data_IF_072799567077
#
_entry.id   IF_072799567077
#
_cell.length_a   1.000
_cell.length_b   1.000
_cell.length_c   1.000
_cell.angle_alpha   90.00
_cell.angle_beta   90.00
_cell.angle_gamma   90.00
#
_symmetry.space_group_name_H-M   'P 1'
#
loop_
_entity.id
_entity.type
_entity.pdbx_description
1 polymer ?
#
# COMPACT_ATOMS: atom_id res chain seq x y z
N UNK A 1 10.80 -4.24 -0.98
CA UNK A 1 9.64 -6.04 -1.14
C UNK A 1 11.29 -6.60 -1.45
N UNK A 2 11.35 -7.71 -0.76
CA UNK A 2 12.20 -8.75 -0.80
C UNK A 2 11.89 -10.00 -2.21
N UNK A 3 10.67 -9.67 -3.07
CA UNK A 3 10.57 -10.41 -4.43
C UNK A 3 11.61 -10.74 -5.34
N UNK A 4 12.05 -9.24 -5.34
CA UNK A 4 13.07 -8.75 -7.13
C UNK A 4 12.49 -8.94 -7.59
N UNK A 5 11.46 -8.70 -8.00
CA UNK A 5 10.56 -8.06 -9.41
C UNK A 5 10.18 -7.01 -9.77
N UNK A 6 10.52 -6.84 -10.72
CA UNK A 6 10.33 -5.71 -12.06
C UNK A 6 8.92 -5.44 -11.91
N UNK A 7 9.08 -4.17 -12.30
CA UNK A 7 6.80 -3.37 -12.52
C UNK A 7 6.69 -4.72 -13.57
N UNK A 8 7.43 -4.61 -14.48
CA UNK A 8 7.00 -5.34 -15.96
C UNK A 8 7.02 -6.96 -16.04
N UNK A 9 7.50 -7.32 -15.16
CA UNK A 9 7.21 -9.13 -15.14
C UNK A 9 5.11 -8.96 -14.37
N UNK A 10 5.29 -7.50 -13.70
CA UNK A 10 3.90 -7.92 -13.04
C UNK A 10 2.77 -7.56 -13.74
N UNK A 11 3.59 -6.57 -15.29
CA UNK A 11 1.97 -6.58 -16.28
C UNK A 11 2.01 -7.41 -17.08
N UNK A 12 3.13 -8.07 -17.43
CA UNK A 12 3.29 -9.25 -18.21
C UNK A 12 2.16 -10.40 -17.71
N UNK A 13 2.30 -10.77 -16.08
CA UNK A 13 1.75 -11.82 -15.35
C UNK A 13 0.21 -11.32 -15.51
N UNK A 14 -0.10 -10.40 -15.02
CA UNK A 14 -1.46 -9.39 -15.60
C UNK A 14 -2.48 -9.87 -16.60
N UNK A 15 -1.09 -9.26 -17.99
CA UNK A 15 -2.31 -9.53 -19.36
C UNK A 15 -2.22 -10.86 -19.41
N UNK A 16 -1.15 -11.41 -19.28
CA UNK A 16 -1.35 -13.72 -19.66
C UNK A 16 -2.51 -14.27 -18.66
N UNK A 17 -3.06 -13.53 -17.65
CA UNK A 17 -3.94 -13.79 -16.77
C UNK A 17 -5.21 -13.15 -17.43
N UNK A 18 -5.43 -12.15 -18.15
CA UNK A 18 -6.40 -11.60 -18.49
C UNK A 18 -6.98 -12.79 -19.92
N UNK A 19 -5.76 -12.50 -20.66
CA UNK A 19 -5.80 -13.28 -22.42
C UNK A 19 -6.59 -14.70 -21.96
N UNK A 20 -6.64 -15.20 -20.88
CA UNK A 20 -7.39 -16.57 -20.23
C UNK A 20 -8.70 -16.39 -19.54
N UNK A 21 -8.91 -14.57 -19.50
CA UNK A 21 -10.11 -13.70 -18.87
C UNK A 21 -10.12 -14.81 -17.41
N UNK A 22 -8.79 -14.76 -16.92
CA UNK A 22 -9.12 -14.54 -15.60
C UNK A 22 -8.67 -13.11 -14.86
N UNK A 23 -9.97 -13.08 -13.48
CA UNK A 23 -9.72 -11.83 -12.92
C UNK A 23 -8.52 -11.50 -11.86
N UNK A 24 -7.89 -10.54 -12.12
CA UNK A 24 -6.57 -10.06 -11.40
C UNK A 24 -6.79 -9.30 -10.39
N UNK A 25 -7.10 -9.60 -9.34
CA UNK A 25 -6.83 -7.92 -8.65
C UNK A 25 -5.20 -8.02 -7.58
N UNK A 26 -4.64 -7.31 -7.65
CA UNK A 26 -3.43 -7.02 -7.32
C UNK A 26 -3.59 -6.07 -5.67
N UNK A 27 -2.95 -6.43 -4.98
CA UNK A 27 -2.38 -6.51 -3.48
C UNK A 27 -1.45 -5.51 -3.77
N UNK A 28 -1.84 -4.06 -2.71
CA UNK A 28 -0.91 -2.85 -2.38
C UNK A 28 -0.65 -3.16 -1.37
N UNK A 29 0.67 -2.55 -0.85
CA UNK A 29 0.86 -2.67 0.54
C UNK A 29 1.75 -0.94 1.01
N UNK A 30 1.29 -0.59 1.21
CA UNK A 30 2.37 0.62 1.88
C UNK A 30 2.97 0.76 3.13
N UNK A 31 3.99 1.76 3.64
CA UNK A 31 4.50 1.93 5.09
C UNK A 31 5.28 1.27 4.93
N UNK A 32 6.49 0.52 4.19
CA UNK A 32 7.70 -0.28 4.66
C UNK A 32 8.48 0.43 5.00
N UNK A 33 9.69 0.21 5.80
CA UNK A 33 10.46 0.45 6.53
C UNK A 33 11.32 1.37 5.46
N UNK A 34 11.48 2.54 5.98
CA UNK A 34 12.44 3.69 4.99
C UNK A 34 11.75 4.30 3.86
N UNK A 35 10.27 3.68 3.64
CA UNK A 35 9.64 3.92 2.54
C UNK A 35 9.39 5.81 2.50
N UNK A 36 9.58 6.13 1.64
CA UNK A 36 9.06 7.85 1.43
C UNK A 36 7.47 7.69 0.93
N UNK A 37 7.14 8.99 0.67
CA UNK A 37 5.82 9.79 0.15
C UNK A 37 5.97 9.67 -1.25
N UNK A 38 7.51 9.62 -2.38
CA UNK A 38 7.78 9.82 -3.27
C UNK A 38 7.51 8.26 -4.30
N UNK A 39 7.72 7.24 -2.92
CA UNK A 39 7.85 5.70 -3.15
C UNK A 39 6.71 5.51 -3.39
N UNK A 40 5.55 6.01 -2.68
CA UNK A 40 4.39 5.77 -2.28
C UNK A 40 3.31 6.50 -3.82
N UNK A 41 4.18 7.52 -3.58
CA UNK A 41 3.02 8.32 -5.01
C UNK A 41 3.49 7.63 -6.08
N UNK A 42 4.64 6.72 -6.46
CA UNK A 42 5.16 6.17 -7.44
C UNK A 42 4.50 4.56 -7.61
N UNK A 43 3.88 4.06 -6.30
CA UNK A 43 3.57 2.84 -6.10
C UNK A 43 1.76 3.29 -6.72
N UNK A 44 1.60 4.39 -6.36
CA UNK A 44 0.14 4.62 -6.67
C UNK A 44 -0.64 4.84 -8.35
N UNK A 45 0.70 5.21 -8.53
CA UNK A 45 1.06 5.65 -10.34
C UNK A 45 1.01 4.60 -10.92
N UNK A 46 1.90 3.62 -10.88
CA UNK A 46 1.64 2.28 -11.21
C UNK A 46 0.34 1.05 -10.75
N UNK A 47 0.22 1.29 -9.68
CA UNK A 47 -1.19 0.75 -9.83
C UNK A 47 -2.45 1.41 -10.55
N UNK A 48 -2.64 2.90 -10.98
CA UNK A 48 -3.34 3.25 -11.45
C UNK A 48 -2.97 3.32 -13.16
N UNK A 49 -1.82 3.27 -13.59
CA UNK A 49 -1.44 2.39 -14.79
C UNK A 49 -2.03 1.33 -15.14
N UNK A 50 -1.83 0.34 -14.26
CA UNK A 50 -2.58 -1.09 -14.41
C UNK A 50 -4.44 -1.28 -14.22
N UNK A 51 -4.47 0.06 -13.57
CA UNK A 51 -5.60 -0.20 -13.39
C UNK A 51 -6.73 0.46 -15.05
N UNK A 52 -6.23 1.05 -15.55
CA UNK A 52 -6.16 1.83 -16.43
C UNK A 52 -6.32 0.67 -17.84
N UNK A 53 -5.07 0.08 -18.23
CA UNK A 53 -4.57 -0.48 -19.11
C UNK A 53 -5.65 -2.00 -19.10
N UNK A 54 -5.34 -2.66 -17.92
CA UNK A 54 -5.90 -3.81 -17.55
C UNK A 54 -7.16 -4.12 -16.73
N UNK A 55 -7.97 -3.10 -16.45
CA UNK A 55 -9.02 -2.91 -15.40
C UNK A 55 -9.04 -3.86 -14.47
N UNK A 56 -7.90 -3.60 -13.97
CA UNK A 56 -7.24 -4.80 -12.54
C UNK A 56 -8.34 -4.54 -11.40
N UNK A 57 -8.27 -3.23 -10.74
CA UNK A 57 -8.77 -2.93 -9.73
C UNK A 57 -9.55 -1.58 -9.84
N UNK A 58 -11.00 -1.45 -8.95
CA UNK A 58 -11.98 -0.99 -7.95
C UNK A 58 -11.00 -0.14 -7.16
N UNK A 59 -11.90 1.50 -6.63
CA UNK A 59 -11.14 2.34 -5.75
C UNK A 59 -10.29 1.82 -4.22
N UNK A 60 -9.69 1.07 -4.32
CA UNK A 60 -9.31 0.66 -3.01
C UNK A 60 -8.14 1.10 -2.49
N UNK A 61 -8.50 1.94 -0.68
CA UNK A 61 -6.91 2.01 -0.30
C UNK A 61 -5.89 1.14 -0.35
N UNK A 62 -4.51 1.40 -0.52
CA UNK A 62 -3.37 0.11 -0.05
C UNK A 62 -3.64 -0.27 1.31
N UNK A 63 -3.30 -1.11 1.48
CA UNK A 63 -3.19 -1.55 2.70
C UNK A 63 -1.93 -1.32 3.76
N UNK A 64 -2.28 -0.52 5.19
CA UNK A 64 -0.49 -0.39 5.76
C UNK A 64 0.05 -1.83 6.32
N UNK A 65 1.17 -1.60 6.12
CA UNK A 65 2.02 -3.10 6.72
C UNK A 65 1.61 -3.05 7.90
N UNK A 66 1.35 -4.46 8.08
CA UNK A 66 1.32 -5.21 9.80
C UNK A 66 2.31 -5.52 10.37
N UNK A 67 2.54 -5.15 11.59
CA UNK A 67 3.88 -6.00 11.89
C UNK A 67 2.92 -7.16 12.67
N UNK A 68 4.22 -8.58 12.95
CA UNK A 68 3.84 -9.68 13.02
C UNK A 68 4.54 -10.53 14.29
N UNK A 69 4.30 -11.24 14.89
CA UNK A 69 4.95 -11.75 15.86
C UNK A 69 6.21 -12.33 15.19
N UNK A 70 7.65 -12.59 15.27
CA UNK A 70 8.79 -13.30 14.87
C UNK A 70 8.85 -12.86 13.29
N UNK A 71 8.41 -12.10 13.22
CA UNK A 71 9.18 -11.60 11.54
C UNK A 71 9.96 -10.30 11.46
N UNK A 72 10.64 -10.28 10.06
CA UNK A 72 11.95 -9.28 10.06
C UNK A 72 10.89 -8.03 10.28
N UNK A 73 9.71 -8.07 10.17
CA UNK A 73 9.35 -6.70 10.26
C UNK A 73 8.97 -6.10 11.59
N UNK A 74 8.87 -6.99 12.54
CA UNK A 74 8.76 -6.86 13.89
C UNK A 74 10.69 -6.65 14.56
N UNK A 75 11.06 -7.54 14.22
CA UNK A 75 12.41 -7.27 14.85
C UNK A 75 12.99 -5.68 14.02
N UNK A 76 12.74 -5.25 13.28
CA UNK A 76 13.05 -3.92 12.66
C UNK A 76 12.28 -2.52 13.69
N UNK A 77 11.10 -3.23 13.43
CA UNK A 77 10.21 -2.17 14.66
C UNK A 77 10.55 -2.02 16.13
N UNK A 78 11.12 -3.18 16.63
CA UNK A 78 11.73 -3.16 17.97
C UNK A 78 13.33 -2.16 17.85
N UNK A 79 14.08 -2.43 16.79
CA UNK A 79 15.18 -1.84 16.82
C UNK A 79 14.74 -0.35 16.44
N UNK A 80 13.68 0.00 15.87
CA UNK A 80 13.70 1.40 15.72
C UNK A 80 12.87 2.12 16.80
N UNK A 81 12.43 1.41 17.69
CA UNK A 81 11.55 1.99 19.06
C UNK A 81 10.35 1.92 18.60
N UNK A 82 9.48 1.72 17.72
CA UNK A 82 8.49 1.89 17.32
C UNK A 82 7.21 0.58 18.50
N UNK A 83 8.00 -0.48 18.88
CA UNK A 83 7.28 -1.23 19.81
C UNK A 83 8.00 -1.07 21.18
N UNK A 84 8.22 -0.52 21.57
CA UNK A 84 8.73 0.12 22.85
C UNK A 84 7.89 -0.66 24.08
N UNK A 85 8.24 -1.32 24.84
CA UNK A 85 7.82 -2.17 25.77
C UNK A 85 6.62 -3.04 25.56
N UNK A 86 6.36 -2.95 24.43
CA UNK A 86 5.50 -3.78 24.10
C UNK A 86 5.38 -5.42 24.35
N UNK A 87 4.01 -5.66 24.46
CA UNK A 87 3.59 -7.41 24.25
C UNK A 87 2.29 -7.46 23.74
N UNK A 88 2.63 -8.94 22.70
CA UNK A 88 1.29 -9.04 22.33
C UNK A 88 0.53 -9.52 22.64
N UNK A 89 0.60 -10.04 23.72
CA UNK A 89 -0.73 -10.48 24.98
C UNK A 89 -1.23 -9.43 25.80
N UNK A 90 -0.88 -8.27 25.55
CA UNK A 90 -1.68 -6.42 25.70
C UNK A 90 -1.91 -5.92 24.93
N UNK A 91 -1.70 -6.07 23.25
CA UNK A 91 -2.06 -5.12 22.82
C UNK A 91 -3.53 -4.98 22.49
N UNK A 92 -3.87 -3.77 22.38
CA UNK A 92 -5.33 -3.55 22.01
C UNK A 92 -5.20 -2.25 21.25
N UNK A 93 -5.31 -2.09 19.75
CA UNK A 93 -4.80 -1.35 19.15
C UNK A 93 -5.98 -0.45 18.97
N UNK A 94 -5.34 1.05 19.15
CA UNK A 94 -5.56 2.34 18.68
C UNK A 94 -6.96 2.15 17.42
N UNK A 95 -7.39 2.72 17.40
CA UNK A 95 -8.66 3.45 16.82
C UNK A 95 -8.28 3.64 15.56
N UNK A 96 -7.28 3.79 15.34
CA UNK A 96 -7.11 4.40 13.37
C UNK A 96 -6.53 3.06 12.70
N UNK A 97 -6.45 1.55 13.56
CA UNK A 97 -6.83 0.71 12.40
C UNK A 97 -7.59 0.48 11.75
N UNK A 98 -9.07 1.14 12.37
CA UNK A 98 -10.11 1.39 11.17
C UNK A 98 -10.19 2.16 10.50
N UNK A 99 -9.81 2.80 10.22
CA UNK A 99 -9.16 4.16 9.06
C UNK A 99 -8.69 3.73 7.81
N UNK A 100 -7.74 1.89 8.04
CA UNK A 100 -7.59 1.62 6.78
C UNK A 100 -7.92 0.03 7.06
N UNK A 101 -9.09 -1.13 7.98
CA UNK A 101 -9.47 -1.80 7.70
C UNK A 101 -8.76 -2.94 8.35
N UNK A 102 -7.69 -2.61 8.74
CA UNK A 102 -6.53 -3.55 9.68
C UNK A 102 -7.17 -4.04 10.66
N UNK A 103 -6.31 -4.79 11.48
CA UNK A 103 -7.27 -5.42 12.61
C UNK A 103 -6.90 -4.70 13.68
N UNK A 104 -7.42 -4.12 15.00
CA UNK A 104 -7.33 -3.88 15.81
C UNK A 104 -6.20 -4.18 16.92
N UNK A 105 -6.22 -5.43 16.78
CA UNK A 105 -5.46 -6.43 17.61
C UNK A 105 -3.60 -6.33 16.63
N UNK A 106 -3.57 -5.79 15.90
CA UNK A 106 -2.31 -5.92 15.16
C UNK A 106 -1.78 -4.36 14.72
N UNK A 107 -0.17 -4.21 15.29
CA UNK A 107 0.02 -2.85 15.43
C UNK A 107 0.42 -2.39 13.83
N UNK A 108 0.54 -1.57 13.19
CA UNK A 108 0.67 -0.55 11.92
C UNK A 108 2.11 -0.55 12.20
N UNK A 109 3.23 -0.76 10.92
CA UNK A 109 4.34 -0.24 10.72
C UNK A 109 4.54 0.89 10.56
N UNK A 110 4.59 2.37 11.51
CA UNK A 110 3.95 3.40 11.49
C UNK A 110 5.61 4.46 11.39
N UNK A 111 6.12 3.95 9.57
CA UNK A 111 7.19 4.42 8.94
C UNK A 111 6.79 6.21 9.07
N UNK A 112 5.57 6.82 8.23
CA UNK A 112 5.31 7.62 8.07
C UNK A 112 3.64 7.40 8.62
N UNK A 113 3.06 8.31 10.09
CA UNK A 113 1.59 8.43 10.78
C UNK A 113 0.74 7.72 9.62
N UNK A 114 -0.05 6.81 10.22
CA UNK A 114 -1.40 6.34 9.37
C UNK A 114 -2.23 7.49 9.06
N UNK A 115 -2.68 8.51 10.02
CA UNK A 115 -3.50 9.31 9.49
C UNK A 115 -2.86 10.18 8.22
N UNK A 116 -1.98 10.44 8.10
CA UNK A 116 -0.69 11.05 7.02
C UNK A 116 -0.48 10.51 5.68
N UNK A 117 -0.62 9.10 5.96
CA UNK A 117 -0.26 8.37 4.81
C UNK A 117 -1.63 7.74 4.26
N UNK A 118 -2.60 8.29 5.05
CA UNK A 118 -3.95 7.54 4.16
C UNK A 118 -4.70 9.25 3.84
N UNK A 119 -4.23 9.72 4.20
CA UNK A 119 -4.90 11.57 3.86
C UNK A 119 -4.43 11.70 2.43
N UNK A 120 -2.90 11.44 2.37
CA UNK A 120 -1.88 11.56 1.20
C UNK A 120 -2.08 10.36 -0.09
N UNK A 121 -2.36 9.28 0.62
CA UNK A 121 -2.87 8.24 -0.56
C UNK A 121 -4.13 9.03 -1.29
N UNK A 122 -5.34 9.56 -0.23
CA UNK A 122 -6.34 9.65 -0.96
C UNK A 122 -6.45 10.82 -1.92
N UNK A 123 -5.62 12.31 -1.36
CA UNK A 123 -5.20 13.24 -1.94
C UNK A 123 -4.67 12.91 -3.12
N UNK A 124 -3.31 11.57 -3.94
CA UNK A 124 -2.79 11.49 -4.72
C UNK A 124 -3.41 10.78 -5.89
N UNK A 125 -4.43 10.03 -5.54
CA UNK A 125 -5.44 9.02 -6.19
C UNK A 125 -6.36 10.26 -6.89
N UNK A 126 -6.66 11.21 -6.13
CA UNK A 126 -7.52 12.10 -6.88
C UNK A 126 -6.73 12.86 -7.47
N UNK A 127 -5.70 13.24 -7.08
CA UNK A 127 -4.72 14.21 -8.10
C UNK A 127 -4.82 13.69 -9.57
N UNK A 128 -4.37 12.57 -9.49
CA UNK A 128 -3.83 12.13 -10.87
C UNK A 128 -5.42 11.71 -11.36
N UNK A 129 -6.28 11.39 -10.59
CA UNK A 129 -7.82 11.01 -11.81
C UNK A 129 -8.19 12.71 -12.27
N UNK A 130 -8.01 13.48 -11.59
CA UNK A 130 -8.48 14.51 -11.96
C UNK A 130 -7.10 15.37 -13.48
N UNK A 131 -6.00 14.66 -12.89
CA UNK A 131 -4.97 15.29 -14.02
C UNK A 131 -5.40 14.51 -15.27
N UNK A 132 -5.34 12.96 -14.97
CA UNK A 132 -6.14 12.47 -16.40
C UNK A 132 -7.14 12.94 -17.11
N UNK A 133 -8.33 13.51 -16.25
CA UNK A 133 -9.63 14.24 -16.89
C UNK A 133 -9.60 15.38 -17.28
N UNK A 134 -8.29 15.94 -16.92
CA UNK A 134 -7.81 17.28 -17.79
C UNK A 134 -7.00 16.84 -18.93
N UNK A 135 -6.29 16.06 -18.65
CA UNK A 135 -5.20 15.74 -19.63
C UNK A 135 -5.29 16.07 -21.15
N UNK A 136 -6.33 15.40 -21.43
CA UNK A 136 -6.82 16.07 -23.20
C UNK A 136 -6.76 17.75 -23.49
N UNK A 137 -6.72 18.21 -22.51
CA UNK A 137 -7.30 19.57 -22.98
C UNK A 137 -5.59 20.63 -22.58
N UNK A 138 -4.24 19.89 -21.84
CA UNK A 138 -3.38 20.46 -21.05
C UNK A 138 -2.12 20.17 -21.65
N UNK A 139 -1.96 18.74 -22.95
CA UNK A 139 -1.63 18.34 -23.20
C UNK A 139 -1.27 18.64 -24.85
#
# INVERSE_FOLDING_TARGET
MKKNLEPERIEEAIKALRDEKIRVTPGHIVNFPGETLDDVTTSIEFFQKLNREYGVNGASLPGLLEIYPGTEVERIAIENGLLHNFRWTRYRGIEHNLLVGASPDVPLYENIPTERIVKYCIREAVRLEWYEALRPWIA
#
